data_IF_609376890768
#
_entry.id   IF_609376890768
#
_cell.length_a   1.000
_cell.length_b   1.000
_cell.length_c   1.000
_cell.angle_alpha   90.00
_cell.angle_beta   90.00
_cell.angle_gamma   90.00
#
_symmetry.space_group_name_H-M   'P 1'
#
loop_
_entity.id
_entity.type
_entity.pdbx_description
1 polymer ?
#
# COMPACT_ATOMS: atom_id res chain seq x y z
N UNK A 1 3.76 16.70 8.06
CA UNK A 1 3.62 15.27 9.20
C UNK A 1 4.43 15.28 10.24
N UNK A 2 4.53 15.34 11.59
CA UNK A 2 5.24 15.36 12.45
C UNK A 2 4.50 14.22 13.97
N UNK A 3 5.92 13.43 14.13
CA UNK A 3 5.26 12.82 15.51
C UNK A 3 5.78 11.31 15.00
N UNK A 4 5.31 10.46 16.83
CA UNK A 4 5.45 9.35 16.36
C UNK A 4 4.72 7.78 15.68
N UNK A 5 5.17 7.30 14.46
CA UNK A 5 4.77 5.88 14.39
C UNK A 5 4.76 5.00 14.83
N UNK A 6 3.96 3.64 14.75
CA UNK A 6 4.35 2.45 15.29
C UNK A 6 5.14 1.64 14.45
N UNK A 7 5.98 0.68 14.79
CA UNK A 7 7.02 0.31 14.51
C UNK A 7 8.57 0.92 14.02
N UNK A 8 9.71 -0.30 13.49
CA UNK A 8 10.98 0.17 13.38
C UNK A 8 11.41 0.84 12.02
N UNK A 9 12.60 1.51 11.61
CA UNK A 9 12.44 2.05 10.56
C UNK A 9 12.26 1.12 9.45
N UNK A 10 12.73 -0.01 9.17
CA UNK A 10 12.70 -1.00 8.23
C UNK A 10 11.39 -0.87 7.81
N UNK A 11 10.30 -1.15 8.80
CA UNK A 11 8.89 -1.42 8.80
C UNK A 11 7.77 -0.46 8.13
N UNK A 12 8.67 0.81 8.38
CA UNK A 12 8.27 2.15 8.23
C UNK A 12 8.52 2.51 6.47
N UNK A 13 10.15 2.40 6.22
CA UNK A 13 10.38 2.10 5.13
C UNK A 13 10.00 1.13 3.98
N UNK A 14 9.33 0.14 4.47
CA UNK A 14 8.85 -1.21 3.58
C UNK A 14 7.19 -0.16 3.20
N UNK A 15 6.55 -0.32 4.31
CA UNK A 15 5.48 0.58 3.96
C UNK A 15 5.04 1.46 2.92
N UNK A 16 6.24 2.74 2.93
CA UNK A 16 6.16 3.47 1.89
C UNK A 16 6.83 3.70 0.64
N UNK A 17 7.66 2.53 0.68
CA UNK A 17 8.34 2.37 -0.26
C UNK A 17 7.68 1.81 -1.80
N UNK A 18 7.66 2.11 -2.63
CA UNK A 18 7.08 2.15 -4.20
C UNK A 18 7.69 2.49 -5.13
N UNK A 19 9.04 1.57 -5.54
CA UNK A 19 9.87 1.66 -7.09
C UNK A 19 9.13 1.08 -8.15
N UNK A 20 7.68 0.47 -7.94
CA UNK A 20 7.75 -0.43 -9.05
C UNK A 20 6.30 0.50 -9.10
N UNK A 21 5.51 -0.10 -9.95
CA UNK A 21 3.80 0.30 -10.38
C UNK A 21 2.92 -0.45 -9.90
N UNK A 22 3.28 -2.18 -9.62
CA UNK A 22 2.82 -2.61 -8.30
C UNK A 22 2.78 -2.50 -6.89
N UNK A 23 3.87 -2.02 -6.91
CA UNK A 23 4.22 -1.66 -5.12
C UNK A 23 3.61 -0.32 -4.63
N UNK A 24 3.44 0.38 -6.01
CA UNK A 24 2.03 1.74 -6.25
C UNK A 24 0.92 1.24 -5.61
N UNK A 25 0.51 0.35 -6.20
CA UNK A 25 -0.80 0.08 -6.50
C UNK A 25 -1.13 -1.00 -4.92
N UNK A 26 -0.49 -1.51 -4.21
CA UNK A 26 -0.44 -2.60 -3.29
C UNK A 26 -0.55 -1.18 -2.01
N UNK A 27 0.60 -0.39 -2.19
CA UNK A 27 0.88 0.74 -1.05
C UNK A 27 -0.49 1.56 -1.15
N UNK A 28 -1.23 2.11 -2.31
CA UNK A 28 -2.43 3.21 -2.53
C UNK A 28 -3.46 2.24 -1.55
N UNK A 29 -3.82 0.69 -1.76
CA UNK A 29 -4.24 -0.59 -1.44
C UNK A 29 -4.75 -0.19 0.04
N UNK A 30 -3.94 0.28 0.86
CA UNK A 30 -3.95 0.34 2.20
C UNK A 30 -3.69 2.11 2.35
N UNK A 31 -2.77 2.79 1.95
CA UNK A 31 -3.21 4.31 2.64
C UNK A 31 -4.44 4.97 2.13
N UNK A 32 -4.85 4.64 0.81
CA UNK A 32 -5.62 5.62 0.31
C UNK A 32 -5.33 6.82 -0.33
N UNK A 33 -4.24 7.08 -0.26
CA UNK A 33 -3.24 8.12 -1.11
C UNK A 33 -3.77 9.34 -2.24
N UNK A 34 -3.73 8.25 -3.22
CA UNK A 34 -4.17 8.60 -4.29
C UNK A 34 -4.65 7.71 -5.01
N UNK A 35 -5.66 8.13 -6.30
CA UNK A 35 -6.79 7.32 -7.11
C UNK A 35 -6.63 7.23 -8.17
N UNK A 36 -5.50 7.50 -9.02
CA UNK A 36 -4.23 6.65 -10.16
C UNK A 36 -2.94 7.04 -10.16
N UNK A 37 -2.05 6.28 -10.47
CA UNK A 37 -0.29 6.19 -10.65
C UNK A 37 0.35 5.92 -11.83
N UNK A 38 1.43 6.28 -12.51
CA UNK A 38 2.14 5.74 -13.47
C UNK A 38 3.39 5.76 -13.02
N UNK A 39 4.01 4.87 -13.02
CA UNK A 39 5.64 4.53 -13.25
C UNK A 39 5.92 5.58 -14.40
N UNK A 40 6.70 7.31 -14.54
CA UNK A 40 7.34 7.22 -15.89
C UNK A 40 8.83 6.85 -15.93
N UNK A 41 9.59 6.90 -15.20
CA UNK A 41 10.72 6.39 -15.58
C UNK A 41 11.24 6.03 -14.09
N UNK A 42 12.70 5.02 -14.51
CA UNK A 42 13.36 5.03 -13.09
C UNK A 42 14.82 5.32 -12.88
N UNK A 43 15.29 6.05 -12.16
CA UNK A 43 16.57 6.65 -12.03
C UNK A 43 18.22 5.55 -11.52
N UNK A 44 17.45 5.28 -10.34
CA UNK A 44 17.77 4.42 -8.97
C UNK A 44 16.92 2.94 -8.60
N UNK A 45 17.53 2.18 -9.19
CA UNK A 45 16.63 0.94 -8.70
C UNK A 45 17.04 -0.05 -7.64
N UNK A 46 16.53 -0.15 -6.78
CA UNK A 46 16.64 -1.13 -5.69
C UNK A 46 17.70 -1.89 -5.33
N UNK A 47 18.30 -3.00 -4.44
CA UNK A 47 19.53 -3.40 -4.25
C UNK A 47 19.02 -4.50 -3.62
N UNK A 48 20.07 -5.52 -3.58
CA UNK A 48 19.85 -6.56 -2.26
C UNK A 48 20.40 -5.63 -0.78
N UNK A 49 21.35 -4.86 -1.04
CA UNK A 49 21.93 -4.34 0.39
C UNK A 49 20.99 -2.79 0.80
N UNK A 50 20.69 -2.28 -0.34
CA UNK A 50 19.39 -1.04 -0.02
C UNK A 50 18.17 -1.17 -1.09
N UNK A 51 17.18 -1.86 -0.85
CA UNK A 51 16.14 -2.68 -0.80
C UNK A 51 15.23 -1.33 -0.41
N UNK A 52 15.39 -0.16 0.14
CA UNK A 52 14.27 1.15 0.05
C UNK A 52 15.00 1.78 -0.43
N UNK A 53 16.24 1.90 -1.43
CA UNK A 53 16.88 3.26 -1.65
C UNK A 53 16.63 3.39 -3.59
N UNK A 54 15.68 4.32 -3.75
CA UNK A 54 15.05 4.26 -5.71
C UNK A 54 15.31 5.92 -5.52
N UNK A 55 15.32 6.08 -6.84
CA UNK A 55 14.81 7.22 -7.02
C UNK A 55 14.26 7.34 -8.57
N UNK A 56 12.67 7.53 -9.00
CA UNK A 56 11.83 7.40 -9.52
C UNK A 56 10.71 8.41 -10.29
N UNK A 57 11.05 8.98 -11.06
CA UNK A 57 9.63 9.31 -11.89
C UNK A 57 8.22 9.08 -12.06
N UNK A 58 7.72 9.73 -11.24
CA UNK A 58 6.17 9.18 -11.56
C UNK A 58 5.07 10.16 -11.96
N UNK A 59 3.98 9.65 -11.92
CA UNK A 59 2.49 10.73 -12.03
C UNK A 59 1.96 9.91 -11.68
N UNK A 60 0.85 10.81 -10.17
CA UNK A 60 -0.19 10.54 -9.55
C UNK A 60 -1.59 11.51 -9.61
N UNK A 61 -2.63 10.98 -9.93
CA UNK A 61 -4.11 11.80 -9.49
C UNK A 61 -4.57 11.75 -8.05
N UNK A 62 -4.24 12.87 -7.21
CA UNK A 62 -5.16 12.99 -6.17
C UNK A 62 -7.14 13.29 -6.34
N UNK A 63 -7.69 12.45 -5.62
CA UNK A 63 -8.88 12.87 -5.84
C UNK A 63 -9.37 13.71 -4.48
N UNK A 64 -10.76 14.85 -5.40
CA UNK A 64 -10.83 16.01 -4.01
C UNK A 64 -12.15 15.20 -3.01
N UNK A 65 -11.36 15.36 -1.45
CA UNK A 65 -12.87 14.44 -1.28
C UNK A 65 -14.08 14.91 -1.08
N UNK A 66 -15.76 14.00 -0.96
CA UNK A 66 -16.91 15.02 -1.26
C UNK A 66 -16.66 14.60 -2.47
N UNK A 67 -16.29 13.95 -3.56
CA UNK A 67 -16.48 12.97 -4.98
C UNK A 67 -17.72 12.05 -4.37
N UNK A 68 -18.12 12.00 -3.37
CA UNK A 68 -19.33 10.93 -2.73
C UNK A 68 -21.02 11.93 -2.84
N UNK A 69 -20.43 13.24 -3.16
CA UNK A 69 -21.13 14.28 -2.30
C UNK A 69 -22.14 14.69 -3.72
N UNK A 70 -22.11 14.84 -5.03
CA UNK A 70 -22.45 15.32 -5.91
C UNK A 70 -22.73 14.82 -6.61
N UNK A 71 -24.79 15.25 -7.47
CA UNK A 71 -25.56 15.14 -7.92
C UNK A 71 -25.52 14.15 -9.21
N UNK A 72 -24.16 14.79 -9.80
CA UNK A 72 -23.69 14.27 -11.45
C UNK A 72 -22.35 13.58 -11.12
N UNK A 73 -22.52 12.13 -11.58
CA UNK A 73 -21.02 11.67 -11.22
C UNK A 73 -20.22 11.83 -12.99
N UNK A 74 -19.52 12.10 -13.14
CA UNK A 74 -17.85 12.15 -14.18
C UNK A 74 -17.25 11.74 -13.33
N UNK A 75 -16.20 11.41 -13.63
CA UNK A 75 -14.76 10.44 -13.38
C UNK A 75 -13.58 11.68 -13.57
N UNK A 76 -14.42 12.59 -14.05
CA UNK A 76 -13.33 13.99 -14.75
C UNK A 76 -13.42 15.32 -13.94
N UNK A 77 -14.63 15.25 -13.28
CA UNK A 77 -15.10 16.60 -12.77
C UNK A 77 -16.42 16.57 -12.08
N UNK A 78 -16.69 17.58 -10.61
CA UNK A 78 -17.48 17.41 -9.25
C UNK A 78 -18.29 18.51 -10.01
N UNK A 79 -19.42 18.95 -9.97
CA UNK A 79 -20.14 19.75 -9.88
C UNK A 79 -20.31 20.50 -8.74
N UNK A 80 -20.13 21.57 -7.62
CA UNK A 80 -19.94 22.32 -6.58
C UNK A 80 -20.53 23.75 -6.73
N UNK A 81 -22.17 23.89 -6.39
CA UNK A 81 -22.26 25.19 -6.55
C UNK A 81 -22.64 25.97 -7.65
N UNK A 82 -22.59 25.16 -8.85
CA UNK A 82 -22.37 25.36 -9.86
C UNK A 82 -20.85 25.75 -10.57
N UNK A 83 -19.86 24.96 -9.87
CA UNK A 83 -18.55 25.53 -10.61
C UNK A 83 -17.98 23.85 -11.08
N UNK A 84 -17.16 23.78 -11.98
CA UNK A 84 -16.35 22.56 -12.44
C UNK A 84 -15.37 22.40 -11.48
N UNK A 85 -15.28 21.57 -10.86
CA UNK A 85 -13.89 21.03 -9.96
C UNK A 85 -13.36 20.02 -10.77
N UNK A 86 -12.38 20.01 -11.04
CA UNK A 86 -11.18 18.76 -11.84
C UNK A 86 -10.39 18.53 -10.62
N UNK A 87 -10.18 17.42 -10.73
CA UNK A 87 -8.92 16.39 -9.87
C UNK A 87 -7.26 17.21 -10.39
N UNK A 88 -6.49 16.34 -9.14
CA UNK A 88 -5.43 17.49 -9.37
C UNK A 88 -4.43 16.22 -10.03
N UNK A 89 -3.38 16.88 -10.54
CA UNK A 89 -2.49 15.45 -10.96
C UNK A 89 -1.16 16.44 -10.90
N UNK A 90 0.05 15.14 -10.46
CA UNK A 90 1.48 15.88 -10.34
C UNK A 90 2.16 14.67 -10.57
N UNK A 91 3.31 15.42 -11.62
CA UNK A 91 4.24 14.76 -11.97
C UNK A 91 5.47 15.22 -11.02
N UNK A 92 6.41 14.08 -10.55
CA UNK A 92 7.25 14.25 -9.44
C UNK A 92 8.64 12.93 -9.55
N UNK A 93 9.31 13.87 -9.16
CA UNK A 93 10.55 12.65 -8.67
C UNK A 93 10.23 12.15 -7.57
N UNK A 94 10.32 11.00 -7.11
CA UNK A 94 10.56 10.31 -5.32
C UNK A 94 11.88 9.52 -5.42
N UNK A 95 12.09 10.30 -4.45
CA UNK A 95 13.24 9.73 -3.65
C UNK A 95 13.51 9.29 -2.20
N UNK A 96 13.17 7.65 -2.15
CA UNK A 96 13.77 6.93 -0.48
C UNK A 96 14.78 6.38 -0.76
N UNK A 97 14.90 5.67 0.78
CA UNK A 97 16.08 5.39 1.34
C UNK A 97 16.41 5.22 2.94
N UNK A 98 17.48 4.71 3.06
CA UNK A 98 18.12 4.78 4.58
C UNK A 98 19.20 5.24 4.46
N UNK A 99 19.81 5.87 4.99
CA UNK A 99 21.43 6.79 5.23
C UNK A 99 21.99 6.93 6.69
N UNK A 100 23.22 7.06 7.33
CA UNK A 100 23.26 6.99 7.81
C UNK A 100 24.09 8.24 8.33
N UNK A 101 23.90 8.84 9.27
CA UNK A 101 24.04 10.31 9.50
C UNK A 101 25.76 10.34 10.41
N UNK A 102 26.38 11.50 10.48
CA UNK A 102 27.92 11.34 10.85
C UNK A 102 27.67 11.17 12.37
N UNK A 103 26.82 11.41 12.97
CA UNK A 103 26.95 10.87 14.56
C UNK A 103 26.36 9.47 14.52
N UNK A 104 26.51 8.65 13.32
CA UNK A 104 25.89 7.32 13.46
C UNK A 104 24.30 6.56 13.64
N UNK A 105 23.86 7.66 13.48
CA UNK A 105 22.59 7.46 13.68
C UNK A 105 21.69 7.08 12.19
N UNK A 106 20.79 6.36 12.06
CA UNK A 106 20.52 5.89 11.35
C UNK A 106 19.00 6.55 10.87
N UNK A 107 18.96 6.85 9.44
CA UNK A 107 17.60 7.74 9.10
C UNK A 107 16.59 7.40 7.80
N UNK A 108 15.63 7.28 7.78
CA UNK A 108 14.59 7.06 6.51
C UNK A 108 14.49 8.13 6.08
N UNK A 109 14.88 8.44 4.81
CA UNK A 109 14.09 9.37 4.06
C UNK A 109 13.43 9.55 3.14
N UNK A 110 12.44 10.54 2.54
CA UNK A 110 11.15 10.36 1.21
C UNK A 110 11.02 11.80 1.12
N UNK A 111 11.47 11.93 -0.41
CA UNK A 111 11.64 13.26 -0.86
C UNK A 111 11.07 13.31 -2.07
N UNK A 112 9.58 14.18 -2.31
CA UNK A 112 8.88 14.45 -3.21
C UNK A 112 9.24 15.37 -3.90
N UNK A 113 9.49 16.03 -5.19
CA UNK A 113 9.59 17.33 -6.08
C UNK A 113 9.16 17.18 -6.93
N UNK A 114 8.45 18.08 -7.58
CA UNK A 114 7.87 18.10 -8.52
C UNK A 114 8.60 18.78 -10.16
N UNK A 115 8.65 17.98 -10.95
CA UNK A 115 9.32 18.27 -12.10
C UNK A 115 8.54 18.40 -13.30
N UNK A 116 9.44 19.20 -14.09
CA UNK A 116 8.47 19.11 -15.37
C UNK A 116 9.53 19.06 -17.21
N UNK A 117 9.13 18.52 -18.03
CA UNK A 117 9.85 18.21 -19.25
C UNK A 117 8.58 17.62 -20.69
N UNK A 118 9.11 18.13 -21.40
CA UNK A 118 8.30 18.21 -22.89
C UNK A 118 7.25 16.83 -23.08
N UNK A 119 7.71 15.63 -22.88
CA UNK A 119 6.95 14.64 -22.54
C UNK A 119 5.57 14.44 -21.25
N UNK A 120 5.83 15.45 -20.54
CA UNK A 120 4.80 15.41 -19.54
C UNK A 120 3.83 16.29 -19.62
N UNK A 121 3.15 16.70 -21.00
CA UNK A 121 2.12 17.47 -21.48
C UNK A 121 0.64 17.58 -19.95
N UNK A 122 0.14 18.76 -20.12
CA UNK A 122 -1.37 18.98 -18.92
C UNK A 122 -1.97 18.26 -19.85
N UNK A 123 -2.88 16.83 -18.83
CA UNK A 123 -3.91 16.30 -19.25
C UNK A 123 -5.07 16.60 -19.64
N UNK A 124 -5.87 16.15 -20.39
CA UNK A 124 -6.90 17.36 -20.03
C UNK A 124 -7.98 16.93 -18.92
N UNK A 125 -8.78 17.23 -18.88
CA UNK A 125 -9.78 17.43 -17.27
C UNK A 125 -8.86 17.25 -15.98
N UNK A 126 -7.41 17.53 -15.71
CA UNK A 126 -6.79 17.75 -14.75
C UNK A 126 -6.25 18.95 -14.51
N UNK A 127 -5.87 19.33 -13.44
CA UNK A 127 -4.73 20.92 -12.64
C UNK A 127 -3.98 20.23 -12.40
N UNK A 128 -2.79 20.50 -13.19
CA UNK A 128 -1.16 19.97 -12.52
C UNK A 128 -0.70 21.06 -11.92
N UNK A 129 -1.04 20.43 -10.11
CA UNK A 129 -0.44 21.04 -8.90
C UNK A 129 0.93 20.49 -9.38
N UNK A 130 1.76 21.36 -8.27
CA UNK A 130 3.16 21.69 -8.00
C UNK A 130 3.32 20.97 -6.48
N UNK A 131 4.59 20.27 -5.91
CA UNK A 131 4.42 20.04 -4.68
C UNK A 131 6.07 20.06 -4.49
N UNK A 132 6.38 20.29 -3.32
CA UNK A 132 8.06 20.10 -2.90
C UNK A 132 7.43 19.11 -1.68
N UNK A 133 8.00 18.17 -0.83
CA UNK A 133 7.63 17.36 0.44
C UNK A 133 8.66 16.21 0.75
N UNK A 134 9.41 16.67 1.88
CA UNK A 134 10.53 15.95 2.83
C UNK A 134 10.18 15.42 3.88
N UNK A 135 10.49 14.05 3.89
CA UNK A 135 10.19 13.73 5.62
C UNK A 135 11.31 12.39 5.43
N UNK A 136 11.70 12.93 7.17
CA UNK A 136 12.86 11.90 7.41
C UNK A 136 12.22 11.51 8.67
N UNK A 137 12.66 9.96 9.31
CA UNK A 137 12.33 8.78 9.88
C UNK A 137 13.52 8.21 11.07
N UNK A 138 13.41 8.93 12.22
CA UNK A 138 14.23 8.25 12.49
C UNK A 138 13.95 7.09 13.95
N UNK A 139 14.07 6.52 14.35
CA UNK A 139 14.18 5.00 15.02
C UNK A 139 14.16 5.27 16.36
N UNK A 140 13.32 5.97 17.30
CA UNK A 140 13.59 6.01 18.57
C UNK A 140 13.68 5.01 19.89
N UNK A 141 13.14 4.31 19.33
CA UNK A 141 13.07 2.75 20.13
C UNK A 141 12.72 1.19 19.37
N UNK A 142 12.77 0.35 19.22
CA UNK A 142 12.52 -0.78 18.84
C UNK A 142 11.26 -0.81 17.92
N UNK A 143 10.29 -0.60 18.62
CA UNK A 143 8.53 -0.29 18.22
C UNK A 143 7.96 0.80 17.61
N UNK A 144 8.73 1.98 17.70
CA UNK A 144 8.77 3.03 17.46
C UNK A 144 9.99 4.31 16.80
N UNK A 145 9.49 4.77 15.73
CA UNK A 145 9.79 5.69 14.70
C UNK A 145 9.10 6.93 14.53
N UNK A 146 10.11 8.10 15.00
CA UNK A 146 9.76 9.75 15.05
C UNK A 146 9.55 9.69 13.39
N UNK A 147 8.48 10.43 13.14
CA UNK A 147 8.66 11.45 11.68
C UNK A 147 8.10 12.75 11.87
N UNK A 148 9.27 13.36 10.77
CA UNK A 148 9.57 14.48 10.97
C UNK A 148 9.48 14.94 9.27
N UNK A 149 8.00 15.25 9.18
CA UNK A 149 7.86 15.86 7.32
C UNK A 149 7.54 17.12 7.13
N UNK A 150 7.78 17.89 6.43
CA UNK A 150 7.58 18.98 5.81
C UNK A 150 7.68 18.82 3.81
N UNK A 151 6.62 19.82 3.64
CA UNK A 151 6.48 19.90 2.11
C UNK A 151 5.55 21.24 2.05
N UNK A 152 5.37 21.79 0.62
CA UNK A 152 4.51 22.62 0.42
C UNK A 152 4.19 22.19 -1.16
N UNK A 153 2.58 22.53 -1.07
CA UNK A 153 1.64 22.40 -2.37
C UNK A 153 0.74 23.33 -2.71
N UNK A 154 1.21 23.28 -3.98
CA UNK A 154 0.24 24.18 -5.07
C UNK A 154 -0.70 23.24 -5.75
N UNK A 155 -1.68 23.06 -5.70
CA UNK A 155 -2.79 22.80 -6.43
C UNK A 155 -3.16 23.31 -7.48
N UNK A 156 -2.57 24.32 -7.82
CA UNK A 156 -3.06 25.22 -9.02
C UNK A 156 -4.43 25.30 -9.04
N UNK A 157 -5.01 26.30 -10.36
CA UNK A 157 -6.30 26.38 -10.82
C UNK A 157 -7.24 27.48 -10.11
N UNK A 158 -8.60 27.16 -10.17
CA UNK A 158 -9.57 27.93 -9.77
C UNK A 158 -9.70 27.41 -8.58
N UNK A 159 -9.51 27.91 -7.07
CA UNK A 159 -9.36 27.26 -5.93
C UNK A 159 -11.14 27.22 -5.12
N UNK A 160 -11.14 26.15 -4.93
CA UNK A 160 -12.14 25.63 -4.12
C UNK A 160 -11.63 25.35 -3.13
N UNK A 161 -11.27 25.97 -2.32
CA UNK A 161 -9.98 25.78 -1.20
C UNK A 161 -10.20 24.44 -0.17
N UNK A 162 -11.00 24.44 0.57
CA UNK A 162 -11.24 23.77 1.38
C UNK A 162 -11.00 21.86 1.58
N UNK A 163 -12.06 21.65 0.37
CA UNK A 163 -11.71 20.23 -0.56
C UNK A 163 -10.77 19.91 -0.86
N UNK A 164 -9.90 20.78 -2.01
CA UNK A 164 -8.88 20.30 -2.36
C UNK A 164 -7.57 20.26 -1.48
N UNK A 165 -7.49 20.99 -0.48
CA UNK A 165 -6.75 21.09 1.12
C UNK A 165 -6.84 20.20 1.69
N UNK A 166 -8.56 19.55 1.84
CA UNK A 166 -8.84 18.10 2.58
C UNK A 166 -7.88 16.38 1.55
N UNK A 167 -8.26 16.91 0.28
CA UNK A 167 -7.12 15.66 -0.44
C UNK A 167 -5.86 15.51 -0.41
N UNK A 168 -5.04 16.52 -0.33
CA UNK A 168 -3.72 17.40 0.02
C UNK A 168 -3.72 16.71 1.59
N UNK A 169 -4.47 16.73 2.59
CA UNK A 169 -4.22 16.82 3.82
C UNK A 169 -4.37 15.36 3.95
N UNK A 170 -4.94 14.22 3.30
CA UNK A 170 -5.52 13.23 3.15
C UNK A 170 -3.86 12.44 2.82
N UNK A 171 -3.93 12.85 1.52
CA UNK A 171 -2.57 12.06 0.83
C UNK A 171 -1.40 12.29 1.81
N UNK A 172 -1.37 13.19 2.37
CA UNK A 172 -0.25 13.43 3.41
C UNK A 172 -0.12 12.72 4.49
N UNK A 173 -1.20 12.72 5.20
CA UNK A 173 -1.38 11.83 6.47
C UNK A 173 -1.39 10.51 6.21
N UNK A 174 -1.77 10.26 5.09
CA UNK A 174 -1.74 8.70 5.04
C UNK A 174 -0.68 7.99 5.59
N UNK A 175 0.72 8.72 5.36
CA UNK A 175 1.68 8.01 5.97
C UNK A 175 1.37 7.48 7.51
N UNK A 176 0.87 7.88 8.33
CA UNK A 176 0.33 7.43 9.38
C UNK A 176 0.00 5.64 9.48
N UNK A 177 -0.56 4.99 8.43
CA UNK A 177 -0.60 3.81 7.50
C UNK A 177 0.48 3.12 7.27
N UNK A 178 1.85 3.67 7.06
CA UNK A 178 3.29 2.89 6.24
C UNK A 178 3.23 2.32 7.30
N UNK A 179 3.21 1.45 8.62
CA UNK A 179 3.56 0.36 9.85
C UNK A 179 2.69 -1.04 8.80
N UNK A 180 1.07 -0.31 9.12
CA UNK A 180 0.37 -0.89 9.02
C UNK A 180 0.32 -1.73 7.38
N UNK A 181 0.89 -1.11 6.26
CA UNK A 181 1.13 -1.12 5.13
C UNK A 181 2.25 -2.03 4.97
N UNK A 182 3.44 -1.78 5.70
CA UNK A 182 4.34 -2.89 5.85
C UNK A 182 3.63 -4.29 6.46
N UNK A 183 2.78 -4.21 7.94
CA UNK A 183 2.36 -5.60 8.21
C UNK A 183 1.49 -6.42 7.53
N UNK A 184 0.42 -5.70 6.04
CA UNK A 184 -0.16 -6.70 5.07
C UNK A 184 0.76 -7.12 4.40
N UNK A 185 2.21 -6.07 3.80
CA UNK A 185 2.83 -6.93 2.35
C UNK A 185 3.63 -7.79 2.91
N UNK A 186 3.99 -7.75 4.89
CA UNK A 186 4.48 -8.98 5.02
C UNK A 186 3.88 -10.45 5.24
N UNK A 187 2.50 -10.24 5.64
CA UNK A 187 1.42 -11.36 5.48
C UNK A 187 1.45 -11.90 4.00
N UNK A 188 1.34 -11.02 3.27
CA UNK A 188 1.16 -11.28 1.65
C UNK A 188 2.02 -12.44 1.21
N UNK A 189 3.29 -11.70 1.29
CA UNK A 189 4.43 -12.68 0.66
C UNK A 189 4.90 -13.86 1.96
N UNK A 190 4.26 -13.67 2.93
CA UNK A 190 4.55 -15.28 4.13
C UNK A 190 3.82 -15.96 3.55
N UNK A 191 2.33 -15.57 3.40
CA UNK A 191 1.42 -16.51 2.50
C UNK A 191 1.52 -17.34 1.27
N UNK A 192 2.38 -16.43 0.39
CA UNK A 192 2.47 -16.77 -0.94
C UNK A 192 3.91 -17.86 -0.66
N UNK A 193 4.91 -17.96 0.00
CA UNK A 193 5.62 -18.48 0.44
C UNK A 193 5.26 -20.22 1.08
N UNK A 194 4.38 -19.67 2.36
CA UNK A 194 3.76 -21.27 2.90
C UNK A 194 2.80 -21.87 1.83
N UNK A 195 2.37 -21.26 1.10
CA UNK A 195 1.11 -21.82 -0.35
C UNK A 195 2.27 -22.38 -1.34
N UNK A 196 3.21 -22.04 -1.26
CA UNK A 196 4.63 -22.93 -2.20
C UNK A 196 4.69 -24.15 -1.69
N UNK A 197 5.43 -23.82 -0.18
CA UNK A 197 5.98 -24.53 0.59
C UNK A 197 4.76 -25.98 0.73
N UNK A 198 3.79 -25.63 0.97
CA UNK A 198 2.40 -26.55 1.09
C UNK A 198 1.98 -27.51 0.20
N UNK A 199 2.07 -27.08 -1.41
CA UNK A 199 1.82 -27.79 -2.44
C UNK A 199 3.42 -28.53 -2.75
N UNK A 200 4.72 -28.33 -2.27
CA UNK A 200 5.55 -29.02 -2.60
C UNK A 200 5.60 -30.26 -1.72
N UNK A 201 5.39 -29.56 -0.57
CA UNK A 201 5.37 -30.61 1.03
C UNK A 201 4.22 -31.61 1.05
N UNK A 202 3.15 -31.47 0.55
CA UNK A 202 1.69 -31.92 0.88
C UNK A 202 0.92 -30.92 2.03
N UNK A 203 -0.60 -31.05 1.97
CA UNK A 203 -1.37 -30.21 3.09
C UNK A 203 -0.90 -30.56 4.42
N UNK A 204 -0.93 -30.19 5.17
CA UNK A 204 -0.52 -30.59 6.95
C UNK A 204 -2.25 -30.99 6.99
N UNK A 205 -2.62 -32.01 7.77
CA UNK A 205 -4.45 -32.55 7.86
C UNK A 205 -4.86 -31.85 8.91
N UNK A 206 -5.33 -30.71 8.71
CA UNK A 206 -5.77 -29.77 10.04
C UNK A 206 -6.76 -31.05 10.53
N UNK A 207 -6.82 -30.87 11.86
CA UNK A 207 -7.56 -31.42 13.04
C UNK A 207 -8.96 -30.99 13.22
N UNK A 208 -10.10 -31.60 13.17
CA UNK A 208 -10.98 -30.20 13.96
C UNK A 208 -10.76 -29.70 15.15
N UNK A 209 -9.91 -29.18 15.77
CA UNK A 209 -9.37 -28.63 16.73
C UNK A 209 -8.90 -27.25 16.61
N UNK A 210 -9.42 -25.96 17.20
CA UNK A 210 -9.33 -24.61 16.88
C UNK A 210 -7.16 -24.57 17.63
N UNK A 211 -6.53 -24.56 16.63
CA UNK A 211 -4.83 -24.13 16.94
C UNK A 211 -4.85 -23.03 17.94
N UNK A 212 -5.43 -22.25 18.42
CA UNK A 212 -5.31 -21.40 19.10
C UNK A 212 -5.93 -21.56 20.61
N UNK A 213 -7.13 -22.09 20.89
CA UNK A 213 -7.93 -22.36 22.29
C UNK A 213 -8.52 -24.00 22.40
N UNK A 214 -7.30 -24.48 21.75
CA UNK A 214 -7.92 -26.02 21.44
C UNK A 214 -9.16 -26.79 21.19
N UNK A 215 -10.07 -25.73 21.06
CA UNK A 215 -11.74 -26.02 21.46
C UNK A 215 -11.75 -26.70 20.14
N UNK A 216 -13.03 -27.65 20.05
CA UNK A 216 -13.19 -28.41 18.50
C UNK A 216 -13.94 -27.55 17.57
N UNK A 217 -13.52 -27.52 16.47
CA UNK A 217 -14.21 -26.69 15.30
C UNK A 217 -15.50 -27.00 15.05
N UNK A 218 -16.02 -28.21 14.98
CA UNK A 218 -17.30 -29.40 14.44
C UNK A 218 -17.64 -29.67 15.85
N UNK A 219 -18.78 -27.95 15.20
CA UNK A 219 -20.00 -28.29 16.61
C UNK A 219 -21.20 -28.14 15.79
N UNK A 220 -21.98 -29.24 16.39
CA UNK A 220 -23.11 -29.93 15.65
C UNK A 220 -24.15 -28.49 15.51
N UNK A 221 -24.05 -27.77 15.74
CA UNK A 221 -24.77 -26.12 15.35
C UNK A 221 -24.67 -25.34 14.84
N UNK A 222 -23.11 -25.62 13.84
CA UNK A 222 -23.22 -24.99 12.55
C UNK A 222 -23.08 -25.84 11.13
N UNK A 223 -24.02 -26.47 10.97
CA UNK A 223 -24.42 -27.19 9.88
C UNK A 223 -24.34 -25.85 8.93
N UNK A 224 -23.60 -25.62 7.75
CA UNK A 224 -23.01 -24.53 6.74
C UNK A 224 -22.17 -24.03 6.45
N UNK A 225 -21.49 -23.75 7.88
CA UNK A 225 -20.54 -23.02 7.80
C UNK A 225 -18.68 -23.66 7.16
N UNK A 226 -17.84 -22.98 6.29
CA UNK A 226 -16.92 -23.32 6.13
C UNK A 226 -15.81 -23.38 7.27
N UNK A 227 -15.39 -24.42 7.56
CA UNK A 227 -14.21 -24.53 8.28
C UNK A 227 -13.02 -23.31 7.70
N UNK A 228 -12.74 -22.77 8.67
CA UNK A 228 -11.81 -21.67 8.47
C UNK A 228 -10.61 -21.90 8.95
N UNK A 229 -9.49 -22.24 8.08
CA UNK A 229 -8.00 -22.55 8.53
C UNK A 229 -7.62 -21.50 8.64
N UNK A 230 -5.88 -21.22 9.23
CA UNK A 230 -5.09 -20.43 8.85
C UNK A 230 -4.33 -20.11 8.11
N UNK A 231 -4.16 -19.09 7.10
CA UNK A 231 -3.34 -18.87 5.89
C UNK A 231 -2.16 -19.55 6.21
N UNK A 232 -1.21 -19.25 7.22
CA UNK A 232 -0.29 -19.49 7.17
C UNK A 232 0.30 -20.77 7.78
N UNK A 233 -0.36 -21.19 8.87
CA UNK A 233 -0.02 -22.72 9.34
C UNK A 233 -0.87 -23.57 8.77
N UNK A 234 -2.27 -23.22 7.82
CA UNK A 234 -3.03 -24.46 7.75
C UNK A 234 -4.01 -25.21 8.62
N UNK A 235 -3.66 -25.15 9.79
CA UNK A 235 -4.68 -25.27 10.94
C UNK A 235 -5.85 -24.71 10.95
N UNK A 236 -6.74 -25.57 11.89
CA UNK A 236 -8.34 -25.15 11.94
C UNK A 236 -8.28 -23.96 12.82
N UNK A 237 -9.46 -23.22 12.42
CA UNK A 237 -9.69 -22.04 13.49
C UNK A 237 -11.07 -22.12 13.71
N UNK A 238 -11.69 -21.55 15.21
CA UNK A 238 -12.96 -21.72 15.42
C UNK A 238 -13.69 -20.10 15.51
N UNK A 239 -14.61 -19.86 15.43
CA UNK A 239 -14.89 -18.48 14.97
C UNK A 239 -14.55 -17.24 15.99
N UNK A 240 -14.35 -17.14 17.09
CA UNK A 240 -13.63 -16.38 17.80
C UNK A 240 -11.84 -16.17 17.73
N UNK A 241 -11.63 -17.26 17.53
CA UNK A 241 -10.01 -17.44 17.16
C UNK A 241 -9.71 -16.55 15.98
N UNK A 242 -10.31 -16.95 14.99
CA UNK A 242 -9.95 -16.40 13.64
C UNK A 242 -9.89 -14.93 13.46
N UNK A 243 -8.28 -14.07 13.26
CA UNK A 243 -8.49 -12.92 12.67
C UNK A 243 -8.67 -12.65 11.44
N UNK A 244 -9.26 -11.79 10.88
CA UNK A 244 -9.40 -11.29 9.02
C UNK A 244 -8.56 -10.50 8.67
N UNK A 245 -7.59 -10.25 7.90
CA UNK A 245 -6.61 -9.19 7.20
C UNK A 245 -7.18 -8.76 5.51
N UNK A 246 -7.52 -8.07 5.23
CA UNK A 246 -7.44 -7.95 3.39
C UNK A 246 -6.02 -7.33 2.94
N UNK A 247 -5.33 -8.95 2.23
CA UNK A 247 -4.19 -9.20 1.66
C UNK A 247 -4.42 -8.38 0.24
N UNK A 248 -3.51 -7.60 0.05
CA UNK A 248 -3.77 -6.95 -1.94
C UNK A 248 -2.75 -8.17 -2.74
N UNK A 249 -3.04 -8.37 -3.74
CA UNK A 249 -2.02 -8.82 -4.52
C UNK A 249 -2.28 -8.50 -6.34
N UNK A 250 -1.22 -8.41 -6.77
CA UNK A 250 -1.19 -8.23 -8.29
C UNK A 250 -1.37 -9.61 -8.88
N UNK A 251 -2.66 -9.74 -9.96
CA UNK A 251 -2.74 -10.92 -10.72
C UNK A 251 -2.06 -11.07 -12.23
N UNK A 252 -1.95 -11.73 -12.77
CA UNK A 252 -1.35 -12.24 -13.87
C UNK A 252 -1.44 -11.06 -15.02
N UNK A 253 -3.02 -10.93 -15.05
CA UNK A 253 -3.31 -9.77 -16.03
C UNK A 253 -3.00 -8.66 -15.39
N UNK A 254 -2.09 -8.38 -14.35
CA UNK A 254 -1.59 -6.58 -13.68
C UNK A 254 -2.67 -6.09 -12.94
N UNK A 255 -3.98 -7.01 -12.82
CA UNK A 255 -4.99 -6.24 -11.96
C UNK A 255 -4.55 -6.43 -10.55
N UNK A 256 -5.28 -5.45 -9.24
CA UNK A 256 -4.74 -5.41 -7.98
C UNK A 256 -6.19 -6.25 -7.60
N UNK A 257 -5.56 -7.38 -6.90
CA UNK A 257 -6.63 -8.07 -6.16
C UNK A 257 -6.85 -7.75 -4.52
N UNK A 258 -8.62 -7.88 -3.77
CA UNK A 258 -8.04 -8.17 -2.14
C UNK A 258 -8.75 -9.32 -1.83
N UNK A 259 -7.78 -9.84 -1.21
CA UNK A 259 -8.83 -10.93 -0.78
C UNK A 259 -9.07 -11.07 0.99
N UNK A 260 -9.77 -11.08 1.82
CA UNK A 260 -10.63 -11.47 3.14
C UNK A 260 -10.07 -12.66 3.08
N UNK A 261 -8.99 -13.06 4.20
CA UNK A 261 -8.05 -13.81 4.31
C UNK A 261 -8.04 -14.39 6.46
N UNK A 262 -8.42 -15.36 6.79
CA UNK A 262 -8.39 -15.48 8.01
C UNK A 262 -6.62 -15.76 8.88
N UNK A 263 -6.39 -15.70 10.42
CA UNK A 263 -4.88 -15.85 10.53
C UNK A 263 -5.41 -16.51 12.25
N UNK A 264 -4.92 -16.91 12.45
CA UNK A 264 -4.36 -17.67 14.18
C UNK A 264 -3.54 -16.07 14.51
N UNK A 265 -3.77 -16.30 15.89
CA UNK A 265 -3.04 -14.75 16.65
C UNK A 265 -1.12 -15.14 16.22
N UNK A 266 -1.20 -16.28 16.77
CA UNK A 266 0.30 -16.63 16.80
C UNK A 266 0.96 -16.22 15.42
N UNK A 267 0.68 -17.07 14.22
CA UNK A 267 1.34 -16.69 12.66
C UNK A 267 1.00 -15.01 12.79
N UNK A 268 0.28 -14.27 13.21
CA UNK A 268 -0.04 -12.79 13.14
C UNK A 268 1.12 -11.84 13.68
N UNK A 269 1.17 -12.44 15.05
CA UNK A 269 2.57 -12.19 15.69
C UNK A 269 4.03 -12.66 15.41
N UNK A 270 3.99 -13.97 14.46
CA UNK A 270 5.23 -14.19 13.74
C UNK A 270 5.28 -13.84 12.69
N UNK A 271 4.91 -12.87 11.78
CA UNK A 271 4.83 -12.35 10.63
C UNK A 271 4.73 -10.65 11.35
N UNK A 272 4.56 -10.47 12.26
CA UNK A 272 5.26 -9.24 12.75
C UNK A 272 6.59 -8.92 12.75
N UNK A 273 7.09 -10.14 13.79
CA UNK A 273 8.44 -9.85 14.35
C UNK A 273 9.80 -10.60 13.03
N UNK A 274 8.67 -10.69 11.79
CA UNK A 274 9.84 -11.74 10.70
C UNK A 274 10.63 -10.26 10.16
N UNK A 275 12.02 -10.40 10.00
CA UNK A 275 12.71 -9.28 9.24
C UNK A 275 12.32 -8.97 7.58
N UNK A 276 11.85 -7.55 8.15
CA UNK A 276 11.03 -6.82 6.61
C UNK A 276 12.34 -6.89 5.60
N UNK A 277 13.53 -6.84 5.80
CA UNK A 277 14.46 -6.81 4.68
C UNK A 277 14.48 -7.47 3.87
N UNK A 278 14.13 -9.09 3.74
CA UNK A 278 14.05 -10.25 3.63
C UNK A 278 12.48 -9.76 2.57
N UNK A 279 11.63 -9.40 3.15
CA UNK A 279 10.39 -9.39 2.91
C UNK A 279 10.41 -8.00 1.27
N UNK A 280 11.43 -7.19 1.46
CA UNK A 280 11.86 -5.69 1.13
C UNK A 280 12.66 -6.12 -0.51
N UNK A 281 13.59 -7.02 -0.20
CA UNK A 281 14.53 -7.45 -1.45
C UNK A 281 13.36 -8.85 -2.57
N UNK A 282 12.61 -9.57 -1.91
CA UNK A 282 11.47 -10.21 -2.85
C UNK A 282 10.80 -8.86 -3.60
N UNK A 283 10.09 -8.22 -2.63
CA UNK A 283 9.07 -7.29 -3.52
C UNK A 283 9.67 -6.21 -4.89
N UNK A 284 11.02 -5.72 -4.28
CA UNK A 284 11.57 -4.68 -4.85
C UNK A 284 12.61 -4.69 -5.58
N UNK A 285 13.34 -5.92 -6.03
CA UNK A 285 14.34 -6.54 -5.88
C UNK A 285 14.27 -7.54 -7.23
N UNK A 286 13.80 -8.93 -6.54
CA UNK A 286 13.59 -10.24 -7.40
C UNK A 286 12.57 -10.35 -8.37
N UNK A 287 11.56 -9.63 -7.50
CA UNK A 287 10.25 -9.44 -8.37
C UNK A 287 10.11 -8.65 -10.21
N UNK A 288 11.13 -7.16 -9.86
CA UNK A 288 11.41 -6.93 -10.70
C UNK A 288 12.55 -7.02 -11.85
N UNK A 289 13.07 -8.11 -11.33
CA UNK A 289 14.11 -8.89 -12.39
C UNK A 289 13.21 -9.85 -13.20
N UNK A 290 12.50 -10.44 -12.24
CA UNK A 290 11.42 -10.88 -13.21
C UNK A 290 9.92 -10.84 -14.00
N UNK A 291 10.20 -9.33 -13.95
CA UNK A 291 9.59 -8.59 -15.29
C UNK A 291 10.20 -8.00 -15.99
N UNK A 292 11.57 -7.85 -15.90
CA UNK A 292 12.22 -7.31 -16.60
C UNK A 292 12.00 -7.62 -18.37
N UNK A 293 12.35 -8.78 -18.03
CA UNK A 293 12.22 -10.63 -18.99
C UNK A 293 11.05 -9.59 -20.20
N UNK A 294 10.16 -8.78 -19.97
CA UNK A 294 8.50 -8.48 -20.55
C UNK A 294 8.90 -6.85 -20.76
N UNK A 295 8.72 -6.87 -22.12
CA UNK A 295 9.56 -5.21 -22.47
C UNK A 295 8.72 -4.34 -21.98
N UNK A 296 8.86 -3.55 -21.48
CA UNK A 296 8.58 -1.83 -20.88
C UNK A 296 7.31 -0.99 -22.12
N UNK A 297 6.05 -1.35 -21.48
CA UNK A 297 5.04 -0.60 -21.62
C UNK A 297 4.91 0.61 -20.78
N UNK A 298 4.48 1.43 -21.07
CA UNK A 298 3.96 2.50 -19.99
C UNK A 298 2.58 2.25 -19.68
N UNK A 299 2.35 1.73 -18.79
CA UNK A 299 1.27 0.97 -17.74
C UNK A 299 0.92 2.09 -16.85
N UNK A 300 -0.44 2.62 -17.36
CA UNK A 300 -1.65 3.16 -16.85
C UNK A 300 -2.63 2.54 -16.34
N UNK A 301 -2.80 2.25 -14.79
CA UNK A 301 -4.17 1.92 -14.42
C UNK A 301 -4.74 2.00 -13.28
N UNK A 302 -5.79 1.53 -12.98
CA UNK A 302 -6.82 2.74 -12.39
C UNK A 302 -7.20 1.58 -10.51
N UNK A 303 -7.43 1.87 -9.60
CA UNK A 303 -8.15 1.43 -8.43
C UNK A 303 -9.11 1.07 -8.83
N UNK A 304 -9.56 0.47 -8.80
CA UNK A 304 -11.45 -0.23 -9.16
C UNK A 304 -11.94 -0.85 -7.69
N UNK A 305 -12.40 -0.40 -6.61
CA UNK A 305 -13.08 -1.00 -5.48
C UNK A 305 -14.85 -1.90 -5.98
N UNK A 306 -14.83 -3.37 -6.33
CA UNK A 306 -15.61 -3.64 -6.68
C UNK A 306 -16.28 -3.94 -5.46
N UNK A 307 -17.59 -3.48 -4.99
CA UNK A 307 -18.14 -3.76 -3.70
C UNK A 307 -19.68 -4.42 -4.62
N UNK A 308 -19.38 -6.66 -3.99
CA UNK A 308 -20.61 -7.23 -4.32
C UNK A 308 -21.66 -6.84 -3.14
N UNK A 309 -22.67 -6.16 -3.76
CA UNK A 309 -24.14 -5.82 -3.08
C UNK A 309 -24.71 -7.23 -3.47
N UNK A 310 -24.98 -8.09 -2.22
CA UNK A 310 -25.67 -9.37 -2.51
C UNK A 310 -27.04 -8.75 -2.42
N UNK A 311 -27.93 -8.36 -3.29
CA UNK A 311 -29.33 -8.51 -3.19
C UNK A 311 -29.92 -9.67 -2.34
N UNK A 312 -30.11 -9.86 -1.17
CA UNK A 312 -31.55 -10.46 -0.53
C UNK A 312 -33.08 -9.66 -0.92
N UNK A 313 -33.46 -10.40 -1.80
CA UNK A 313 -34.70 -10.35 -2.42
C UNK A 313 -35.63 -11.54 -1.25
N UNK A 314 -36.56 -10.95 -0.75
CA UNK A 314 -37.38 -11.82 -0.01
C UNK A 314 -38.72 -12.10 -1.23
#
# INVERSE_FOLDING_TARGET
>A
MVGPLPGNLNEIMFGLASPTLEAMRIKSSYLDDFSAAAILGTVVKPTEDDPFRSVVVKWMEIDIPGFSIGVVKNRDYVYVEGTVVKNRDYVYVESSGIMNLKNGDRVGYHLWHSINFPQTHELPNRVRGNMSLSAIFHQEASDRTDCHGNGVMDPAGDFIGPMVVGGIIQAIMAGVKYSYCAQMKKLAWLSVQKHAEMREKGAPVAKPVCITCSKPTNSKLNIGKSHSTCKLCFQALCGSCKVYKKLSFITPDLELTQQKVAFCVKCLLEATHLDTLEAARHQFVYDQDAHSGAGGTFAVSHTSSRSDCTDNSA
#
